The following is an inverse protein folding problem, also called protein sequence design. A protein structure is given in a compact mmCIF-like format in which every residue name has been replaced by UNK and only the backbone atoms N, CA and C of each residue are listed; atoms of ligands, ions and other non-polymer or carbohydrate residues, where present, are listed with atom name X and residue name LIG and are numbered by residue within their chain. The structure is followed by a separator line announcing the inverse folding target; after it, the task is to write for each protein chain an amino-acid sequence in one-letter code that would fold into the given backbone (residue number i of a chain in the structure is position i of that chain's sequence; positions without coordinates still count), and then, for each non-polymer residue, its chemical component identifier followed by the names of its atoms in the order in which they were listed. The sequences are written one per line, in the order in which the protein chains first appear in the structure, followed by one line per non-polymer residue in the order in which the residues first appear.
data_IF_066501000080
#
_entry.id   IF_066501000080
#
_cell.length_a   1.000
_cell.length_b   1.000
_cell.length_c   1.000
_cell.angle_alpha   90.00
_cell.angle_beta   90.00
_cell.angle_gamma   90.00
#
_symmetry.space_group_name_H-M   'P 1'
#
loop_
_entity.id
_entity.type
_entity.pdbx_description
1 polymer ?
#
# COMPACT_ATOMS: atom_id res chain seq x y z
N UNK A 1 16.14 -40.77 -13.19
CA UNK A 1 15.54 -40.36 -12.04
C UNK A 1 14.52 -41.07 -11.45
N UNK A 2 14.78 -41.30 -10.28
CA UNK A 2 13.94 -42.55 -9.52
C UNK A 2 12.86 -41.90 -10.02
N UNK A 3 11.97 -43.00 -10.14
CA UNK A 3 10.38 -43.03 -10.13
C UNK A 3 9.76 -42.45 -9.01
N UNK A 4 10.40 -42.81 -7.83
CA UNK A 4 9.76 -42.50 -6.16
C UNK A 4 10.10 -40.86 -5.89
N UNK A 5 11.23 -39.84 -6.21
CA UNK A 5 11.52 -38.90 -6.32
C UNK A 5 10.25 -37.97 -7.05
N UNK A 6 9.82 -38.02 -7.90
CA UNK A 6 8.80 -37.77 -9.30
C UNK A 6 7.33 -37.56 -8.65
N UNK A 7 6.96 -38.68 -7.99
CA UNK A 7 5.50 -39.14 -7.16
C UNK A 7 5.70 -38.04 -5.98
N UNK A 8 7.39 -37.53 -4.81
CA UNK A 8 6.78 -36.88 -4.23
C UNK A 8 7.12 -35.38 -4.31
N UNK A 9 7.39 -34.84 -5.26
CA UNK A 9 7.73 -33.67 -6.07
C UNK A 9 6.19 -32.97 -6.42
N UNK A 10 5.72 -33.99 -7.24
CA UNK A 10 4.34 -33.25 -7.73
C UNK A 10 3.54 -32.29 -6.94
N UNK A 11 3.04 -33.42 -5.73
CA UNK A 11 2.15 -32.68 -5.08
C UNK A 11 2.76 -31.29 -4.41
N UNK A 12 3.88 -31.09 -4.01
CA UNK A 12 4.71 -29.85 -3.33
C UNK A 12 4.87 -28.44 -4.89
N UNK A 13 4.57 -28.96 -5.99
CA UNK A 13 5.10 -28.01 -6.93
C UNK A 13 2.98 -27.45 -7.43
N UNK A 14 2.20 -28.39 -6.86
CA UNK A 14 1.00 -28.41 -6.64
C UNK A 14 0.67 -27.41 -5.52
N UNK A 15 0.75 -27.40 -4.75
CA UNK A 15 1.11 -26.72 -3.83
C UNK A 15 1.81 -25.06 -3.76
N UNK A 16 2.79 -25.58 -3.98
CA UNK A 16 3.09 -24.31 -4.05
C UNK A 16 2.47 -23.16 -5.41
N UNK A 17 2.24 -23.58 -6.20
CA UNK A 17 1.36 -23.34 -7.42
C UNK A 17 -0.11 -22.55 -6.91
N UNK A 18 -0.99 -23.29 -5.86
CA UNK A 18 -1.81 -22.93 -5.84
C UNK A 18 -1.97 -22.16 -4.19
N UNK A 19 -0.61 -21.81 -3.95
CA UNK A 19 -0.12 -20.78 -2.99
C UNK A 19 -0.03 -19.66 -3.46
N UNK A 20 0.63 -19.33 -4.49
CA UNK A 20 1.20 -18.24 -5.46
C UNK A 20 -0.17 -17.67 -6.59
N UNK A 21 -1.16 -18.39 -6.55
CA UNK A 21 -2.56 -18.10 -7.22
C UNK A 21 -3.38 -17.68 -6.21
N UNK A 22 -3.37 -18.16 -5.26
CA UNK A 22 -4.29 -17.55 -3.84
C UNK A 22 -3.30 -16.16 -3.54
N UNK A 23 -2.37 -15.87 -3.64
CA UNK A 23 -1.72 -14.21 -3.09
C UNK A 23 -1.84 -13.50 -4.35
N UNK A 24 -2.08 -14.12 -5.55
CA UNK A 24 -2.61 -13.02 -7.06
C UNK A 24 -4.32 -12.46 -6.94
N UNK A 25 -5.18 -13.20 -5.98
CA UNK A 25 -6.59 -13.47 -5.88
C UNK A 25 -7.18 -12.42 -5.34
N UNK A 26 -6.43 -12.64 -3.85
CA UNK A 26 -6.93 -11.55 -2.77
C UNK A 26 -6.20 -10.17 -2.95
N UNK A 27 -6.12 -9.29 -4.32
CA UNK A 27 -6.60 -8.19 -4.37
C UNK A 27 -8.33 -7.63 -3.89
N UNK A 28 -8.41 -6.94 -2.88
CA UNK A 28 -9.54 -6.50 -2.63
C UNK A 28 -9.94 -5.62 -3.99
N UNK A 29 -11.30 -5.69 -4.42
CA UNK A 29 -11.69 -4.58 -5.11
C UNK A 29 -12.06 -2.99 -4.78
N UNK A 30 -10.64 -2.50 -4.64
CA UNK A 30 -10.94 -0.83 -3.68
C UNK A 30 -11.13 -0.19 -5.52
N UNK A 31 -11.89 0.30 -5.05
CA UNK A 31 -12.73 1.52 -6.42
C UNK A 31 -11.85 2.42 -6.64
N UNK A 32 -10.78 2.04 -7.03
CA UNK A 32 -9.30 3.19 -7.68
C UNK A 32 -10.33 4.24 -8.34
N UNK A 33 -9.66 5.77 -8.03
CA UNK A 33 -10.42 7.06 -8.54
C UNK A 33 -9.79 6.77 -10.37
N UNK A 34 -10.99 6.89 -11.31
CA UNK A 34 -10.87 7.11 -12.09
C UNK A 34 -11.28 8.83 -12.54
N UNK A 35 -9.70 8.90 -13.61
CA UNK A 35 -9.63 10.37 -14.19
C UNK A 35 -10.63 10.17 -15.57
N UNK A 36 -11.13 10.88 -15.84
CA UNK A 36 -12.60 11.59 -16.83
C UNK A 36 -12.29 12.42 -17.80
N UNK A 37 -10.89 12.70 -18.12
CA UNK A 37 -10.03 14.22 -18.11
C UNK A 37 -9.03 13.41 -18.92
N UNK A 38 -9.00 13.44 -20.58
CA UNK A 38 -8.15 12.74 -21.17
C UNK A 38 -6.58 12.91 -21.32
N UNK A 39 -7.16 14.92 -20.50
CA UNK A 39 -5.49 15.92 -21.08
C UNK A 39 -4.86 15.86 -19.23
N UNK A 40 -4.91 14.98 -18.68
CA UNK A 40 -4.92 14.47 -17.24
C UNK A 40 -3.94 13.24 -17.26
N UNK A 41 -2.82 13.04 -16.60
CA UNK A 41 -2.21 12.24 -16.50
C UNK A 41 -1.24 11.94 -14.97
N UNK A 42 -1.19 11.17 -14.06
CA UNK A 42 -1.09 10.83 -13.00
C UNK A 42 -0.06 9.89 -12.79
N UNK A 43 0.52 9.95 -11.73
CA UNK A 43 1.66 9.22 -11.43
C UNK A 43 2.14 8.57 -9.92
N UNK A 44 2.30 7.61 -9.56
CA UNK A 44 2.15 6.91 -7.95
C UNK A 44 3.24 7.23 -6.90
N UNK A 45 3.23 8.57 -6.45
CA UNK A 45 4.32 8.99 -5.48
C UNK A 45 4.56 7.94 -4.63
N UNK A 46 3.72 7.32 -3.73
CA UNK A 46 4.10 6.88 -2.05
C UNK A 46 2.39 6.16 -2.84
N UNK A 47 2.59 4.08 -2.53
CA UNK A 47 1.68 3.59 -1.86
C UNK A 47 1.23 3.10 -0.26
N UNK A 48 1.23 1.66 0.30
CA UNK A 48 0.72 1.59 1.69
C UNK A 48 1.11 2.08 2.56
N UNK A 49 -0.15 3.45 2.34
CA UNK A 49 -0.44 4.31 3.06
C UNK A 49 -1.45 3.62 4.39
N UNK A 50 -1.47 4.37 5.87
CA UNK A 50 -1.89 3.37 6.78
C UNK A 50 -3.35 4.53 6.59
N UNK A 51 -4.67 4.25 5.78
CA UNK A 51 -5.70 4.84 6.16
C UNK A 51 -5.61 6.57 6.61
N UNK A 52 -4.67 6.96 4.91
CA UNK A 52 -4.59 8.59 4.97
C UNK A 52 -5.63 9.23 5.18
N UNK A 53 -5.44 10.40 5.51
CA UNK A 53 -7.26 11.50 6.11
C UNK A 53 -6.72 12.72 5.19
N UNK A 54 -5.41 13.05 5.30
CA UNK A 54 -5.37 14.54 4.45
C UNK A 54 -4.09 14.97 4.04
N UNK A 55 -3.52 15.57 2.63
CA UNK A 55 -2.13 15.75 2.81
C UNK A 55 -1.61 17.04 2.75
N UNK A 56 -0.86 17.79 2.50
CA UNK A 56 -0.41 19.41 2.67
C UNK A 56 0.84 19.62 1.59
N UNK A 57 0.63 20.69 0.53
CA UNK A 57 2.30 21.09 0.02
C UNK A 57 2.91 21.63 1.16
N UNK A 58 4.21 21.91 0.76
CA UNK A 58 5.08 22.41 2.02
C UNK A 58 5.85 23.37 0.57
N UNK A 59 6.29 22.60 -0.17
CA UNK A 59 7.35 23.11 -1.04
C UNK A 59 7.28 22.13 -2.64
N UNK A 60 7.66 22.07 -3.71
CA UNK A 60 8.33 21.20 -4.71
C UNK A 60 8.22 19.90 -4.43
N UNK A 61 9.01 19.68 -3.43
CA UNK A 61 9.45 18.59 -3.30
C UNK A 61 8.91 17.72 -1.88
N UNK A 62 8.30 19.06 -1.28
CA UNK A 62 7.82 18.60 0.02
C UNK A 62 6.37 18.55 0.28
N UNK A 63 5.89 16.92 0.42
CA UNK A 63 4.39 16.77 1.02
C UNK A 63 4.45 16.24 2.36
N UNK A 64 3.64 16.97 3.20
CA UNK A 64 2.79 16.31 4.41
C UNK A 64 1.61 15.46 4.29
N UNK A 65 2.08 14.40 4.95
CA UNK A 65 0.66 13.66 4.75
C UNK A 65 -0.13 13.28 6.36
N UNK A 66 -1.10 13.04 6.38
CA UNK A 66 -1.76 12.83 7.70
C UNK A 66 -2.27 11.65 7.16
N UNK A 67 -2.02 10.72 8.78
CA UNK A 67 -3.08 9.62 9.03
C UNK A 67 -4.03 9.35 10.06
N UNK A 68 -5.04 8.55 9.94
CA UNK A 68 -6.10 8.20 11.21
C UNK A 68 -6.05 8.09 12.51
N UNK A 69 -4.54 7.42 12.40
CA UNK A 69 -3.82 7.16 13.79
C UNK A 69 -3.10 8.65 14.47
N UNK A 70 -3.00 9.33 13.60
CA UNK A 70 -2.23 10.61 14.13
C UNK A 70 -1.19 11.13 13.94
N UNK A 71 -0.44 10.52 12.78
CA UNK A 71 1.18 10.10 12.48
C UNK A 71 0.57 11.37 11.05
N UNK A 72 1.73 12.50 11.38
CA UNK A 72 1.69 13.30 10.42
C UNK A 72 3.24 12.75 9.34
N UNK A 73 3.24 12.40 8.30
CA UNK A 73 4.68 11.99 7.68
C UNK A 73 4.87 13.07 6.48
N UNK A 74 5.97 12.92 6.28
CA UNK A 74 6.53 13.96 5.30
C UNK A 74 7.53 13.11 3.87
N UNK A 75 6.74 13.38 3.14
CA UNK A 75 7.21 12.83 1.89
C UNK A 75 7.94 13.73 1.07
N UNK A 76 9.37 13.55 1.06
CA UNK A 76 10.30 14.31 0.27
C UNK A 76 10.95 13.33 -0.79
N UNK A 77 11.00 14.57 -2.10
CA UNK A 77 11.67 14.14 -3.27
C UNK A 77 11.08 13.14 -3.85
N UNK A 78 9.36 13.17 -3.12
CA UNK A 78 8.57 11.63 -3.58
C UNK A 78 9.15 10.53 -3.20
N UNK A 79 9.50 10.62 -1.74
CA UNK A 79 9.85 9.50 -1.23
C UNK A 79 9.59 9.86 0.69
N UNK A 80 8.59 8.13 1.00
CA UNK A 80 8.44 8.87 2.18
C UNK A 80 9.34 8.75 3.38
N UNK A 81 9.84 9.36 4.51
CA UNK A 81 10.58 9.46 5.63
C UNK A 81 10.15 8.35 6.47
N UNK A 82 11.51 8.11 6.95
CA UNK A 82 11.21 6.63 8.00
C UNK A 82 10.30 6.76 9.04
N UNK A 83 10.73 8.03 9.51
CA UNK A 83 9.98 9.01 11.07
C UNK A 83 8.58 9.69 10.35
N UNK A 84 7.78 9.64 11.60
CA UNK A 84 7.16 10.83 11.27
C UNK A 84 7.57 12.07 12.05
N UNK A 85 7.02 13.03 10.93
CA UNK A 85 7.59 14.42 11.80
C UNK A 85 6.97 14.56 12.71
N UNK A 86 5.98 14.01 12.92
CA UNK A 86 5.01 14.27 14.40
C UNK A 86 3.86 13.33 14.94
N UNK A 87 4.01 12.49 15.86
CA UNK A 87 2.76 12.06 16.56
C UNK A 87 1.85 12.66 17.03
N UNK A 88 1.15 12.70 16.67
CA UNK A 88 -0.20 13.45 17.38
C UNK A 88 -0.91 12.52 18.87
N UNK A 89 -0.83 12.95 19.98
CA UNK A 89 -1.39 12.44 21.04
C UNK A 89 -2.91 12.18 21.26
N UNK A 90 -3.34 11.61 21.92
CA UNK A 90 -4.74 10.90 22.39
C UNK A 90 -5.79 11.23 20.80
N UNK A 91 -5.19 10.36 20.04
CA UNK A 91 -6.26 10.30 18.38
C UNK A 91 -7.43 9.47 18.90
N UNK A 92 -8.58 10.06 19.05
CA UNK A 92 -9.68 8.71 18.66
C UNK A 92 -9.81 8.06 17.36
N UNK A 93 -9.36 7.37 16.46
CA UNK A 93 -9.21 7.09 15.48
C UNK A 93 -10.62 5.96 15.50
N UNK A 94 -11.33 5.65 16.50
CA UNK A 94 -11.76 4.69 16.16
C UNK A 94 -13.52 4.94 16.38
N UNK A 95 -13.78 6.34 15.98
CA UNK A 95 -14.99 7.45 16.04
C UNK A 95 -14.79 7.61 14.54
N UNK A 96 -16.04 7.05 13.98
CA UNK A 96 -16.50 8.10 12.30
C UNK A 96 -17.29 9.46 12.79
N UNK A 97 -17.20 10.38 12.72
CA UNK A 97 -17.90 11.58 12.90
C UNK A 97 -18.43 11.82 11.70
#
# INVERSE_FOLDING_TARGET
MSLGITILMIPLVLIGLSFSIFYHVTEPAIAQPSIYDSNLTTDLIVDGLASPTSIAFLDSNNILLLEKEGSVRLISNGQMQPEPVIQLQGVQSNNER
#
